data_IF_397427791996
#
_entry.id   IF_397427791996
#
_cell.length_a   1.000
_cell.length_b   1.000
_cell.length_c   1.000
_cell.angle_alpha   90.00
_cell.angle_beta   90.00
_cell.angle_gamma   90.00
#
_symmetry.space_group_name_H-M   'P 1'
#
loop_
_entity.id
_entity.type
_entity.pdbx_description
1 polymer ?
#
# COMPACT_ATOMS: atom_id res chain seq x y z
N UNK A 1 13.66 -11.15 -21.36
CA UNK A 1 13.81 -9.34 -21.01
C UNK A 1 12.84 -8.82 -20.36
N UNK A 2 12.59 -9.30 -19.30
CA UNK A 2 11.86 -9.06 -17.94
C UNK A 2 12.30 -7.84 -16.84
N UNK A 3 12.91 -6.19 -17.59
CA UNK A 3 14.03 -5.51 -17.23
C UNK A 3 13.59 -5.14 -16.14
N UNK A 4 12.39 -4.43 -16.02
CA UNK A 4 11.85 -3.60 -14.90
C UNK A 4 10.44 -4.23 -14.38
N UNK A 5 10.03 -5.50 -13.96
CA UNK A 5 8.38 -5.94 -13.21
C UNK A 5 8.71 -5.65 -11.84
N UNK A 6 8.45 -4.30 -11.63
CA UNK A 6 8.63 -4.32 -9.90
C UNK A 6 7.23 -4.39 -9.03
N UNK A 7 6.31 -4.87 -9.82
CA UNK A 7 4.73 -4.99 -8.78
C UNK A 7 5.01 -6.35 -8.08
N UNK A 8 4.77 -5.94 -6.94
CA UNK A 8 4.75 -7.21 -5.83
C UNK A 8 3.24 -7.13 -4.89
N UNK A 9 2.90 -8.53 -5.01
CA UNK A 9 1.30 -8.81 -4.21
C UNK A 9 1.60 -9.66 -3.07
N UNK A 10 1.34 -8.88 -2.23
CA UNK A 10 1.51 -9.71 -0.91
C UNK A 10 0.44 -9.07 -0.25
N UNK A 11 0.00 -9.62 1.32
CA UNK A 11 -1.05 -9.28 2.38
C UNK A 11 -0.37 -8.34 2.74
N UNK A 12 0.91 -8.87 3.68
CA UNK A 12 2.21 -7.90 4.89
C UNK A 12 3.08 -8.73 4.04
N UNK A 13 4.15 -7.93 4.45
CA UNK A 13 5.53 -8.24 4.40
C UNK A 13 6.00 -9.75 4.89
N UNK A 14 6.99 -10.31 4.57
CA UNK A 14 6.79 -11.99 4.65
C UNK A 14 7.34 -12.19 5.96
N UNK A 15 8.29 -11.39 6.50
CA UNK A 15 9.31 -11.17 7.55
C UNK A 15 7.99 -10.32 8.69
N UNK A 16 7.68 -9.91 8.70
CA UNK A 16 5.96 -9.26 9.71
C UNK A 16 4.85 -10.40 9.86
N UNK A 17 4.95 -10.94 8.80
CA UNK A 17 3.74 -12.23 8.61
C UNK A 17 4.57 -13.54 9.90
N UNK A 18 5.62 -13.48 9.52
CA UNK A 18 6.41 -14.69 10.48
C UNK A 18 6.60 -14.04 12.05
N UNK A 19 7.10 -12.72 12.21
CA UNK A 19 6.97 -12.22 13.51
C UNK A 19 5.00 -12.60 14.06
N UNK A 20 4.31 -12.09 13.40
CA UNK A 20 2.91 -11.75 13.81
C UNK A 20 2.19 -13.14 14.50
N UNK A 21 2.92 -13.99 13.19
CA UNK A 21 2.27 -16.08 13.50
C UNK A 21 3.11 -16.74 14.48
N UNK A 22 4.52 -16.08 14.13
CA UNK A 22 5.42 -16.86 15.55
C UNK A 22 5.99 -16.47 16.97
N UNK A 23 5.82 -14.84 17.18
CA UNK A 23 6.05 -14.17 18.21
C UNK A 23 5.62 -14.84 19.52
N UNK A 24 4.40 -14.84 19.46
CA UNK A 24 4.18 -15.80 20.99
C UNK A 24 4.54 -17.28 21.17
N UNK A 25 4.79 -17.96 19.79
CA UNK A 25 5.40 -19.22 20.18
C UNK A 25 6.62 -19.27 20.10
N UNK A 26 7.32 -18.17 20.09
CA UNK A 26 9.14 -17.79 20.35
C UNK A 26 8.70 -17.67 21.56
N UNK A 27 8.30 -16.81 22.74
CA UNK A 27 8.19 -16.54 24.06
C UNK A 27 7.76 -18.16 24.70
N UNK A 28 6.80 -18.85 23.80
CA UNK A 28 6.42 -20.20 24.77
C UNK A 28 7.78 -20.80 25.03
N UNK A 29 8.09 -20.63 24.33
CA UNK A 29 9.49 -22.53 23.33
C UNK A 29 10.94 -21.76 23.99
N UNK A 30 11.19 -20.36 24.32
CA UNK A 30 11.86 -19.60 25.04
C UNK A 30 12.03 -20.27 26.66
N UNK A 31 10.69 -19.88 27.32
CA UNK A 31 10.12 -20.40 28.64
C UNK A 31 10.12 -21.94 29.06
N UNK A 32 10.15 -22.43 27.93
CA UNK A 32 9.90 -23.67 28.41
C UNK A 32 11.41 -24.42 28.04
N UNK A 33 12.25 -23.82 27.60
CA UNK A 33 14.24 -24.20 27.80
C UNK A 33 14.58 -25.08 26.25
N UNK A 34 13.13 -24.54 25.10
CA UNK A 34 13.14 -25.60 23.96
C UNK A 34 14.57 -25.19 23.34
N UNK A 35 15.47 -25.39 22.10
CA UNK A 35 15.77 -24.82 20.59
C UNK A 35 14.99 -24.18 20.04
N UNK A 36 15.32 -22.71 20.13
CA UNK A 36 14.57 -21.58 19.22
C UNK A 36 15.24 -21.78 17.52
N UNK A 37 16.12 -22.73 17.10
CA UNK A 37 16.75 -22.91 15.55
C UNK A 37 15.65 -23.25 14.84
N UNK A 38 14.16 -24.17 15.34
CA UNK A 38 13.41 -25.46 14.42
C UNK A 38 12.75 -23.93 14.40
N UNK A 39 12.19 -23.13 14.93
CA UNK A 39 11.05 -21.85 15.06
C UNK A 39 11.83 -20.72 14.26
N UNK A 40 12.85 -20.49 14.25
CA UNK A 40 13.33 -19.52 13.09
C UNK A 40 13.42 -20.01 12.05
N UNK A 41 13.91 -21.33 11.82
CA UNK A 41 13.93 -22.11 10.19
C UNK A 41 12.53 -21.48 9.87
N UNK A 42 11.13 -21.91 10.53
CA UNK A 42 9.76 -22.01 9.86
C UNK A 42 9.77 -20.14 9.71
N UNK A 43 10.43 -19.50 10.53
CA UNK A 43 10.63 -18.13 10.28
C UNK A 43 10.68 -17.60 8.75
N UNK A 44 12.03 -17.92 8.36
CA UNK A 44 12.51 -17.97 7.26
C UNK A 44 12.01 -18.36 5.91
N UNK A 45 11.38 -19.66 6.30
CA UNK A 45 11.02 -20.71 5.13
C UNK A 45 9.72 -19.49 5.07
N UNK A 46 8.49 -19.06 6.00
CA UNK A 46 7.37 -18.50 5.59
C UNK A 46 8.04 -17.08 4.87
N UNK A 47 8.92 -16.55 5.14
CA UNK A 47 9.55 -14.87 4.70
C UNK A 47 9.75 -15.71 3.10
N UNK A 48 10.59 -16.54 2.75
CA UNK A 48 11.09 -16.95 1.65
C UNK A 48 9.83 -17.36 0.75
N UNK A 49 8.90 -18.05 1.34
CA UNK A 49 7.57 -18.25 0.49
C UNK A 49 6.77 -17.33 0.39
N UNK A 50 6.66 -15.90 0.82
CA UNK A 50 5.93 -14.90 0.91
C UNK A 50 6.84 -13.90 -0.39
N UNK A 51 8.06 -13.79 -0.69
CA UNK A 51 8.51 -13.88 -1.52
C UNK A 51 8.91 -14.54 -2.72
N UNK A 52 8.88 -15.17 -2.74
CA UNK A 52 8.33 -16.08 -3.89
C UNK A 52 7.03 -16.08 -4.85
N UNK A 53 5.91 -16.56 -3.76
CA UNK A 53 5.09 -16.27 -4.63
C UNK A 53 4.26 -14.99 -4.90
N UNK A 54 4.93 -14.14 -4.25
CA UNK A 54 4.74 -12.15 -4.69
C UNK A 54 5.32 -12.15 -5.86
N UNK A 55 6.17 -12.49 -6.74
CA UNK A 55 6.69 -12.29 -7.77
C UNK A 55 5.72 -11.97 -8.86
N UNK A 56 6.34 -10.71 -9.91
CA UNK A 56 5.11 -10.54 -11.08
C UNK A 56 5.08 -12.26 -11.95
N UNK A 57 5.50 -12.96 -12.29
CA UNK A 57 5.33 -14.37 -12.37
C UNK A 57 4.49 -15.04 -11.88
N UNK A 58 4.65 -15.07 -10.67
CA UNK A 58 3.65 -15.94 -10.07
C UNK A 58 2.39 -15.52 -10.05
N UNK A 59 2.51 -13.83 -9.24
CA UNK A 59 0.90 -13.28 -9.89
C UNK A 59 0.29 -13.40 -10.94
N UNK A 60 0.96 -13.52 -12.40
CA UNK A 60 0.55 -13.19 -13.90
C UNK A 60 0.09 -15.00 -14.22
N UNK A 61 0.56 -15.78 -13.09
CA UNK A 61 0.11 -17.20 -13.13
C UNK A 61 -1.01 -17.38 -12.70
N UNK A 62 -1.10 -16.97 -11.55
CA UNK A 62 -2.16 -17.40 -10.38
C UNK A 62 -3.24 -16.42 -10.76
N UNK A 63 -3.54 -15.34 -11.70
CA UNK A 63 -4.21 -14.11 -12.11
C UNK A 63 -4.74 -13.49 -10.94
N UNK A 64 -3.61 -13.08 -10.49
CA UNK A 64 -3.46 -11.66 -9.92
C UNK A 64 -3.31 -10.79 -10.41
N UNK A 65 -3.27 -10.43 -11.21
CA UNK A 65 -2.81 -9.56 -12.52
C UNK A 65 -3.35 -9.95 -13.46
N UNK A 66 -3.50 -9.57 -14.53
CA UNK A 66 -4.04 -10.20 -16.30
C UNK A 66 -2.60 -10.55 -16.73
N UNK A 67 -1.91 -8.97 -16.81
CA UNK A 67 -1.06 -9.05 -17.53
C UNK A 67 0.30 -8.16 -16.94
N UNK A 68 1.35 -8.96 -17.34
CA UNK A 68 2.75 -8.33 -16.75
C UNK A 68 3.26 -7.38 -18.47
N UNK A 69 2.79 -5.74 -17.75
CA UNK A 69 3.51 -4.71 -19.02
C UNK A 69 4.87 -4.18 -19.08
N UNK A 70 5.36 -3.77 -19.79
CA UNK A 70 6.71 -3.28 -20.03
C UNK A 70 5.93 -1.88 -19.60
N UNK A 71 7.25 -1.08 -18.67
CA UNK A 71 6.61 0.27 -18.51
C UNK A 71 6.85 1.36 -19.61
N UNK A 72 7.08 1.04 -20.49
CA UNK A 72 6.87 2.31 -21.88
C UNK A 72 5.28 1.87 -22.84
N UNK A 73 4.91 0.33 -22.69
CA UNK A 73 3.72 0.15 -23.25
C UNK A 73 2.82 0.72 -22.17
N UNK A 74 3.06 0.43 -21.14
CA UNK A 74 1.82 1.00 -19.76
C UNK A 74 0.42 2.02 -20.35
N UNK A 75 1.65 3.20 -21.20
CA UNK A 75 0.20 4.10 -21.37
C UNK A 75 -0.25 3.69 -22.60
N UNK A 76 -0.20 2.72 -22.98
CA UNK A 76 -1.03 2.24 -24.55
C UNK A 76 -2.40 1.33 -24.03
N UNK A 77 -2.04 0.80 -22.97
CA UNK A 77 -3.24 0.16 -22.33
C UNK A 77 -3.76 0.98 -21.52
N UNK A 78 -3.61 2.00 -20.96
CA UNK A 78 -4.59 3.37 -20.58
C UNK A 78 -5.13 3.85 -21.00
N UNK A 79 -4.60 4.08 -22.39
CA UNK A 79 -4.96 4.60 -23.83
C UNK A 79 -6.40 3.88 -24.35
N UNK A 80 -5.99 2.73 -24.29
CA UNK A 80 -7.25 1.11 -24.59
C UNK A 80 -8.01 1.33 -23.95
N UNK A 81 -7.71 1.72 -22.99
CA UNK A 81 -9.29 1.44 -21.33
C UNK A 81 -9.87 2.45 -21.40
N UNK A 82 -9.14 3.75 -21.76
CA UNK A 82 -10.30 4.75 -21.63
C UNK A 82 -10.90 5.29 -23.16
N UNK A 83 -10.56 4.39 -24.30
CA UNK A 83 -11.64 4.38 -25.08
C UNK A 83 -12.54 3.35 -24.98
N UNK A 84 -12.16 2.76 -24.81
CA UNK A 84 -12.99 1.12 -24.56
C UNK A 84 -14.12 1.85 -23.62
N UNK A 85 -13.91 2.33 -22.47
CA UNK A 85 -14.69 3.06 -21.48
C UNK A 85 -16.01 4.09 -21.84
N UNK A 86 -15.02 5.00 -22.49
CA UNK A 86 -15.86 6.01 -23.32
C UNK A 86 -16.60 5.66 -24.71
N UNK A 87 -16.43 4.35 -25.44
CA UNK A 87 -17.35 4.14 -26.89
C UNK A 87 -18.33 4.00 -26.76
N UNK A 88 -19.05 3.22 -25.48
CA UNK A 88 -20.33 2.99 -25.74
C UNK A 88 -21.01 3.41 -24.15
N UNK A 89 -20.95 4.50 -23.00
CA UNK A 89 -20.94 4.19 -21.67
C UNK A 89 -22.59 4.04 -21.23
N UNK A 90 -22.98 3.10 -20.92
CA UNK A 90 -23.95 3.10 -19.89
C UNK A 90 -24.93 3.96 -19.60
N UNK A 91 -24.20 5.00 -19.09
CA UNK A 91 -24.85 6.23 -18.34
C UNK A 91 -23.64 7.52 -18.55
N UNK A 92 -24.24 9.01 -19.03
CA UNK A 92 -23.58 10.07 -19.10
C UNK A 92 -23.64 11.06 -18.01
N UNK A 93 -22.73 11.42 -17.51
CA UNK A 93 -23.02 12.98 -16.71
C UNK A 93 -22.20 14.38 -18.05
N UNK A 94 -23.25 15.15 -17.96
CA UNK A 94 -23.09 16.48 -18.51
C UNK A 94 -21.83 17.04 -18.31
N UNK A 95 -20.79 17.41 -18.56
CA UNK A 95 -19.89 18.66 -17.99
C UNK A 95 -20.10 19.45 -16.95
N UNK A 96 -20.99 20.00 -17.38
CA UNK A 96 -21.47 21.24 -16.74
C UNK A 96 -22.20 20.77 -15.26
N UNK A 97 -22.76 19.52 -15.48
CA UNK A 97 -23.32 18.69 -14.15
C UNK A 97 -22.59 17.99 -13.35
N UNK A 98 -21.03 18.01 -13.59
CA UNK A 98 -19.80 17.53 -12.84
C UNK A 98 -19.62 18.12 -11.20
N UNK A 99 -19.86 17.55 -10.38
CA UNK A 99 -19.64 17.87 -9.21
C UNK A 99 -17.76 17.96 -8.54
N UNK A 100 -17.04 16.74 -9.13
CA UNK A 100 -15.56 16.68 -9.09
C UNK A 100 -14.62 17.65 -8.90
N UNK A 101 -14.96 18.61 -10.23
CA UNK A 101 -14.21 19.78 -10.63
C UNK A 101 -14.91 21.21 -9.76
N UNK A 102 -16.03 21.03 -8.99
CA UNK A 102 -16.55 21.74 -8.15
C UNK A 102 -16.35 21.77 -7.18
N UNK A 103 -15.94 20.40 -6.23
CA UNK A 103 -15.43 20.20 -5.31
C UNK A 103 -13.76 20.47 -4.74
N UNK A 104 -12.91 20.16 -6.10
CA UNK A 104 -11.61 20.24 -6.09
C UNK A 104 -11.10 21.78 -5.77
N UNK A 105 -12.41 22.59 -6.50
CA UNK A 105 -11.77 23.68 -6.79
C UNK A 105 -12.24 24.64 -5.32
N UNK A 106 -13.22 23.80 -4.51
CA UNK A 106 -13.35 24.57 -3.33
C UNK A 106 -12.85 24.43 -2.38
N UNK A 107 -11.59 23.08 -2.24
CA UNK A 107 -10.54 22.85 -1.09
C UNK A 107 -9.31 23.79 -1.76
N UNK A 108 -9.04 24.20 -3.26
CA UNK A 108 -8.05 25.10 -3.46
C UNK A 108 -8.28 26.34 -3.07
N UNK A 109 -9.86 27.18 -2.94
CA UNK A 109 -10.18 27.96 -2.38
C UNK A 109 -9.88 27.98 -1.01
N UNK A 110 -10.10 26.74 0.03
CA UNK A 110 -9.85 26.66 1.45
C UNK A 110 -8.46 26.83 1.51
N UNK A 111 -7.76 25.96 0.94
CA UNK A 111 -6.25 25.63 1.53
C UNK A 111 -5.94 27.20 1.05
N UNK A 112 -5.95 27.77 0.29
CA UNK A 112 -5.40 29.46 -0.05
C UNK A 112 -5.98 29.79 1.23
N UNK A 113 -6.74 29.68 1.46
CA UNK A 113 -7.12 31.04 2.97
C UNK A 113 -6.71 30.02 3.94
N UNK A 114 -6.61 28.92 4.29
CA UNK A 114 -5.75 28.39 5.46
C UNK A 114 -4.16 28.68 4.95
N UNK A 115 -3.43 28.85 4.08
CA UNK A 115 -2.16 28.67 3.78
C UNK A 115 -1.47 29.55 4.07
N UNK A 116 -1.80 30.36 5.04
CA UNK A 116 -1.28 32.09 5.48
C UNK A 116 -1.07 31.96 7.11
N UNK A 117 -1.02 30.01 7.71
CA UNK A 117 -0.48 30.58 8.97
C UNK A 117 -0.19 28.74 9.10
N UNK A 118 -0.28 27.60 8.47
CA UNK A 118 0.14 26.54 9.25
C UNK A 118 1.34 26.18 8.40
N UNK A 119 2.67 25.72 8.94
CA UNK A 119 3.77 25.78 8.30
C UNK A 119 3.58 23.86 9.18
N UNK A 120 4.13 23.02 8.27
CA UNK A 120 4.22 21.22 8.62
C UNK A 120 4.78 21.05 9.83
N UNK A 121 5.36 21.78 10.25
CA UNK A 121 5.71 21.60 11.98
C UNK A 121 4.55 21.77 12.83
N UNK A 122 3.63 22.71 12.28
CA UNK A 122 2.12 22.40 13.16
C UNK A 122 1.31 21.27 13.38
N UNK A 123 1.53 20.14 12.67
CA UNK A 123 0.99 19.24 12.73
C UNK A 123 1.29 17.95 13.39
N UNK A 124 2.62 18.06 13.81
CA UNK A 124 3.13 17.37 14.81
C UNK A 124 3.25 17.86 16.49
N UNK A 125 2.64 18.61 16.71
CA UNK A 125 2.57 18.81 18.48
C UNK A 125 0.98 18.49 18.71
N UNK A 126 0.58 17.58 18.50
CA UNK A 126 -1.09 17.36 19.74
C UNK A 126 -1.13 18.02 20.84
N UNK A 127 -2.20 18.78 21.36
CA UNK A 127 -1.89 19.10 22.82
C UNK A 127 -1.66 18.77 24.16
N UNK A 128 -0.46 19.30 24.28
CA UNK A 128 0.67 18.80 25.36
C UNK A 128 -0.53 18.92 26.56
N UNK A 129 -0.89 17.08 27.25
CA UNK A 129 -1.31 17.77 28.54
C UNK A 129 -0.45 18.30 29.42
N UNK A 130 -1.43 19.38 30.62
CA UNK A 130 -0.36 19.80 31.46
C UNK A 130 0.48 19.17 31.92
N UNK A 131 1.96 19.35 31.94
CA UNK A 131 2.86 18.43 33.29
C UNK A 131 2.37 19.28 34.16
N UNK A 132 2.18 18.61 35.53
CA UNK A 132 2.37 18.75 36.66
C UNK A 132 3.47 19.09 37.19
N UNK A 133 3.44 20.44 37.70
CA UNK A 133 4.81 21.17 38.54
C UNK A 133 5.21 19.97 39.45
N UNK A 134 6.39 19.20 39.12
CA UNK A 134 7.33 19.13 40.90
C UNK A 134 8.54 19.04 40.82
N UNK A 135 8.54 20.65 41.94
CA UNK A 135 10.05 20.77 41.98
C UNK A 135 11.03 21.19 41.20
#
# INVERSE_FOLDING_TARGET
MYEYAATEIYVIHGETAAVATYARRAIKEMDSGRPLEPLAQKMHEMAKKYYDTSRPAYCARYGFVDEIVAMKSLRGYLTAFAGAAYQNPSSICPRHLMMLPRSSKADDLQECRFGATRTARDAFEGPLLPRSSRH
#
